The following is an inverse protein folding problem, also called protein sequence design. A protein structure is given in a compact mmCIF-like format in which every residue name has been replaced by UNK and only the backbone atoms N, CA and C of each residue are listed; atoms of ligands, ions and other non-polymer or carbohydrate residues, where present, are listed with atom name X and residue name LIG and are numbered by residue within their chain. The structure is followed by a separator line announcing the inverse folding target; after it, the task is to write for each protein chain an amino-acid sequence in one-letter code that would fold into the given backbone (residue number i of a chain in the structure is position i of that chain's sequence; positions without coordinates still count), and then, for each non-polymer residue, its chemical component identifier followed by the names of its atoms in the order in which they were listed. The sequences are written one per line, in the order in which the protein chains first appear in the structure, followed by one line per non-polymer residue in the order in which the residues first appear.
data_IF_522594936085
#
_entry.id   IF_522594936085
#
_cell.length_a   1.000
_cell.length_b   1.000
_cell.length_c   1.000
_cell.angle_alpha   90.00
_cell.angle_beta   90.00
_cell.angle_gamma   90.00
#
_symmetry.space_group_name_H-M   'P 1'
#
loop_
_entity.id
_entity.type
_entity.pdbx_description
1 polymer ?
#
# COMPACT_ATOMS: atom_id res chain seq x y z
N UNK A 1 2.09 8.24 5.18
CA UNK A 1 1.13 7.12 5.66
C UNK A 1 1.30 5.82 6.27
N UNK A 2 2.81 5.79 6.59
CA UNK A 2 3.56 4.49 7.43
C UNK A 2 4.22 5.11 8.26
N UNK A 3 4.18 6.43 8.98
CA UNK A 3 4.03 6.66 10.53
C UNK A 3 2.89 7.57 10.83
N UNK A 4 2.68 7.08 12.36
CA UNK A 4 1.94 7.85 12.75
C UNK A 4 2.17 9.35 12.92
N UNK A 5 1.18 10.57 13.34
CA UNK A 5 1.23 11.54 13.98
C UNK A 5 0.65 11.75 15.28
N UNK A 6 1.71 11.70 16.03
CA UNK A 6 1.11 11.96 17.52
C UNK A 6 -0.12 13.05 17.82
N UNK A 7 -0.94 12.74 18.84
CA UNK A 7 -2.60 13.96 18.29
C UNK A 7 -3.10 14.05 17.50
N UNK A 8 -2.83 14.07 16.20
CA UNK A 8 -3.58 14.03 15.00
C UNK A 8 -3.88 12.87 14.14
N UNK A 9 -3.28 11.65 14.06
CA UNK A 9 -3.54 10.39 13.32
C UNK A 9 -2.70 9.20 13.68
N UNK A 10 -3.27 8.20 13.97
CA UNK A 10 -2.32 6.82 13.79
C UNK A 10 -1.80 6.47 12.32
N UNK A 11 -0.97 5.66 12.28
CA UNK A 11 -0.38 5.15 10.80
C UNK A 11 -1.14 4.21 10.21
N UNK A 12 -1.68 4.82 9.12
CA UNK A 12 -2.59 4.20 8.09
C UNK A 12 -2.04 2.90 7.92
N UNK A 13 -0.86 2.89 7.61
CA UNK A 13 0.03 1.29 6.92
C UNK A 13 0.63 0.84 7.86
N UNK A 14 0.29 -0.81 7.93
CA UNK A 14 1.21 -1.87 8.59
C UNK A 14 2.52 -2.20 7.85
N UNK A 15 3.40 -2.16 8.50
CA UNK A 15 4.65 -2.88 7.68
C UNK A 15 4.76 -3.49 6.35
N UNK A 16 3.87 -4.29 6.71
CA UNK A 16 3.79 -5.55 5.57
C UNK A 16 2.77 -4.62 4.86
N UNK A 17 2.20 -3.99 4.48
CA UNK A 17 1.19 -3.09 4.05
C UNK A 17 1.97 -2.01 3.16
N UNK A 18 2.70 -1.02 3.67
CA UNK A 18 3.75 -0.48 3.26
C UNK A 18 4.51 -0.97 2.24
N UNK A 19 5.53 -2.21 2.58
CA UNK A 19 6.32 -2.52 2.12
C UNK A 19 5.53 -3.17 0.51
N UNK A 20 4.59 -3.82 0.25
CA UNK A 20 4.40 -4.60 -1.03
C UNK A 20 3.39 -2.88 -1.65
N UNK A 21 2.89 -1.65 -1.21
CA UNK A 21 2.40 -0.63 -1.95
C UNK A 21 3.71 0.26 -2.24
N UNK A 22 4.92 0.19 -1.28
CA UNK A 22 6.05 0.21 -1.82
C UNK A 22 6.80 -0.02 -2.96
N UNK A 23 6.91 -1.64 -3.12
CA UNK A 23 7.21 -2.19 -4.32
C UNK A 23 6.57 -1.95 -5.30
N UNK A 24 5.21 -2.26 -5.62
CA UNK A 24 4.03 -1.40 -6.37
C UNK A 24 4.19 -0.29 -6.86
N UNK A 25 4.70 0.65 -6.07
CA UNK A 25 4.78 2.14 -6.55
C UNK A 25 6.06 1.96 -6.98
N UNK A 26 6.98 1.44 -6.84
CA UNK A 26 8.35 1.05 -7.49
C UNK A 26 8.03 0.73 -8.73
N UNK A 27 7.25 -0.48 -9.14
CA UNK A 27 6.77 -0.98 -10.30
C UNK A 27 6.65 0.30 -11.22
N UNK A 28 5.30 0.39 -11.34
CA UNK A 28 4.83 1.64 -11.64
C UNK A 28 5.79 2.93 -12.27
N UNK A 29 6.48 3.58 -11.26
CA UNK A 29 7.66 4.27 -11.76
C UNK A 29 8.17 4.09 -12.73
N UNK A 30 8.65 2.66 -12.86
CA UNK A 30 9.77 1.87 -13.94
C UNK A 30 8.55 1.67 -15.06
N UNK A 31 7.40 1.38 -15.30
CA UNK A 31 6.29 1.55 -16.09
C UNK A 31 5.72 2.66 -16.57
N UNK A 32 6.35 3.72 -15.92
CA UNK A 32 6.04 5.21 -16.43
C UNK A 32 7.22 5.67 -17.41
N UNK A 33 8.31 5.31 -16.78
CA UNK A 33 9.55 6.06 -17.41
C UNK A 33 10.34 5.29 -18.05
N UNK A 34 10.26 3.76 -18.11
CA UNK A 34 10.58 3.04 -19.24
C UNK A 34 9.77 3.05 -21.00
N UNK A 35 10.40 4.20 -21.42
CA UNK A 35 10.23 4.27 -22.38
C UNK A 35 10.65 3.34 -23.71
N UNK A 36 11.78 2.50 -23.17
CA UNK A 36 12.57 1.59 -24.01
C UNK A 36 12.98 0.50 -23.25
N UNK A 37 11.83 0.29 -22.25
CA UNK A 37 12.28 -1.26 -21.54
C UNK A 37 10.96 -2.24 -21.81
N UNK A 38 11.22 -3.46 -22.69
CA UNK A 38 9.94 -4.36 -22.64
C UNK A 38 9.75 -4.71 -21.08
N UNK A 39 8.81 -4.79 -20.83
CA UNK A 39 8.04 -5.11 -19.19
C UNK A 39 8.34 -6.48 -19.36
N UNK A 40 9.33 -6.82 -17.68
CA UNK A 40 9.92 -8.15 -17.66
C UNK A 40 8.59 -9.05 -17.02
N UNK A 41 8.21 -9.79 -18.04
CA UNK A 41 6.59 -11.02 -17.72
C UNK A 41 6.34 -11.38 -16.38
N UNK A 42 7.77 -12.01 -15.79
CA UNK A 42 7.68 -12.91 -14.56
C UNK A 42 7.84 -11.78 -13.50
N UNK A 43 8.33 -10.63 -13.39
CA UNK A 43 8.17 -9.51 -12.79
C UNK A 43 6.85 -9.07 -12.52
N UNK A 44 6.06 -8.95 -13.57
CA UNK A 44 4.69 -8.31 -13.52
C UNK A 44 3.73 -9.44 -12.90
N UNK A 45 3.85 -10.98 -12.83
CA UNK A 45 3.43 -12.06 -12.42
C UNK A 45 3.39 -12.11 -11.09
N UNK A 46 4.88 -12.09 -10.82
CA UNK A 46 5.33 -12.18 -9.11
C UNK A 46 4.90 -10.88 -8.14
N UNK A 47 4.59 -9.70 -8.97
CA UNK A 47 3.97 -8.48 -8.29
C UNK A 47 2.92 -8.75 -7.69
N UNK A 48 1.62 -9.12 -8.77
CA UNK A 48 0.59 -9.74 -8.95
C UNK A 48 0.22 -10.54 -7.48
N UNK A 49 0.94 -11.87 -7.95
CA UNK A 49 0.37 -12.91 -6.93
C UNK A 49 0.69 -12.13 -5.34
N UNK A 50 2.35 -11.18 -5.15
CA UNK A 50 2.23 -10.50 -3.58
C UNK A 50 1.02 -9.75 -3.45
N UNK A 51 0.96 -9.14 -4.16
CA UNK A 51 -0.51 -8.06 -3.54
C UNK A 51 -1.74 -9.21 -3.37
N UNK A 52 -2.13 -9.94 -4.45
CA UNK A 52 -3.38 -10.95 -4.19
C UNK A 52 -3.37 -11.41 -2.89
N UNK A 53 -1.80 -12.28 -2.53
CA UNK A 53 -1.88 -12.87 -1.21
C UNK A 53 -2.43 -11.80 -0.22
N UNK A 54 -1.73 -10.81 -0.49
CA UNK A 54 -1.57 -9.77 1.13
C UNK A 54 -2.96 -8.62 0.90
N UNK A 55 -3.47 -8.95 -0.18
CA UNK A 55 -4.61 -7.51 0.00
C UNK A 55 -5.45 -7.33 0.88
N UNK A 56 -5.28 -8.91 2.30
CA UNK A 56 -6.34 -8.49 3.38
C UNK A 56 -5.37 -7.75 4.31
N UNK A 57 -4.38 -7.64 3.87
CA UNK A 57 -3.60 -6.89 5.25
C UNK A 57 -4.01 -5.16 4.60
N UNK A 58 -3.90 -4.88 3.50
CA UNK A 58 -4.66 -3.49 2.58
C UNK A 58 -5.69 -3.30 3.45
N UNK A 59 -6.65 -4.06 3.16
CA UNK A 59 -8.40 -3.98 3.83
C UNK A 59 -7.99 -3.45 5.15
N UNK A 60 -7.85 -4.94 5.87
CA UNK A 60 -7.68 -4.36 7.30
C UNK A 60 -7.18 -3.28 8.01
N UNK A 61 -6.04 -2.58 7.56
CA UNK A 61 -5.63 -1.35 7.71
C UNK A 61 -6.57 -0.37 7.50
N UNK A 62 -6.97 -0.47 6.62
CA UNK A 62 -8.08 0.72 5.75
C UNK A 62 -9.33 0.60 6.68
N UNK A 63 -9.72 -0.76 7.16
CA UNK A 63 -10.54 -0.77 8.26
C UNK A 63 -10.22 -0.05 9.33
N UNK A 64 -9.64 -0.44 9.81
CA UNK A 64 -8.98 0.21 11.20
C UNK A 64 -8.60 1.94 11.13
N UNK A 65 -8.34 2.41 9.86
CA UNK A 65 -8.16 3.72 10.04
C UNK A 65 -9.47 4.67 10.07
N UNK A 66 -10.36 3.64 9.15
CA UNK A 66 -11.66 4.26 8.89
C UNK A 66 -12.39 4.20 10.13
N UNK A 67 -12.10 3.35 11.15
CA UNK A 67 -13.06 3.07 12.55
C UNK A 67 -12.44 4.30 13.39
N UNK A 68 -10.88 4.64 13.54
CA UNK A 68 -10.16 6.12 13.97
C UNK A 68 -10.99 7.31 13.38
N UNK A 69 -11.50 7.56 12.04
CA UNK A 69 -11.52 8.75 11.69
C UNK A 69 -13.39 8.64 12.03
N UNK A 70 -14.34 7.67 12.01
CA UNK A 70 -15.64 7.46 12.48
C UNK A 70 -15.83 7.94 13.92
N UNK A 71 -14.38 7.48 14.82
CA UNK A 71 -14.58 7.37 16.17
C UNK A 71 -14.01 9.17 15.93
N UNK A 72 -13.48 9.73 15.92
CA UNK A 72 -13.18 11.44 15.39
C UNK A 72 -14.00 12.40 14.97
N UNK A 73 -14.61 11.88 13.93
CA UNK A 73 -16.12 12.69 13.28
C UNK A 73 -17.21 12.79 14.81
N UNK A 74 -17.58 11.79 15.63
CA UNK A 74 -18.23 11.36 16.53
C UNK A 74 -18.08 12.27 17.31
N UNK A 75 -16.69 13.32 18.15
CA UNK A 75 -16.84 14.21 18.58
C UNK A 75 -17.16 15.37 18.29
#
# INVERSE_FOLDING_TARGET
MYMAIPGIRPKLLSQESYRILNELRGFRHIFRHAYDYELDPERVDSLKQKIAVKWDYIKKDMHSFMSFLQDVLRD
#
